data_IF_377001996515
#
_entry.id   IF_377001996515
#
_cell.length_a   1.000
_cell.length_b   1.000
_cell.length_c   1.000
_cell.angle_alpha   90.00
_cell.angle_beta   90.00
_cell.angle_gamma   90.00
#
_symmetry.space_group_name_H-M   'P 1'
#
loop_
_entity.id
_entity.type
_entity.pdbx_description
1 polymer ?
#
# COMPACT_ATOMS: atom_id res chain seq x y z
N UNK A 1 -23.26 -10.67 -17.32
CA UNK A 1 -21.98 -9.39 -17.09
C UNK A 1 -22.95 -9.00 -15.87
N UNK A 2 -23.94 -9.02 -15.78
CA UNK A 2 -24.34 -8.35 -14.90
C UNK A 2 -24.32 -8.65 -13.51
N UNK A 3 -24.29 -9.96 -13.11
CA UNK A 3 -24.09 -10.61 -12.21
C UNK A 3 -22.76 -10.59 -11.83
N UNK A 4 -21.48 -10.17 -12.57
CA UNK A 4 -20.14 -9.55 -12.60
C UNK A 4 -19.98 -8.22 -12.24
N UNK A 5 -20.92 -7.71 -12.69
CA UNK A 5 -21.15 -6.35 -12.44
C UNK A 5 -21.33 -5.80 -10.95
N UNK A 6 -21.86 -6.57 -10.37
CA UNK A 6 -22.70 -6.26 -9.12
C UNK A 6 -21.74 -7.40 -8.02
N UNK A 7 -21.05 -8.26 -8.82
CA UNK A 7 -20.11 -9.38 -7.63
C UNK A 7 -18.58 -8.33 -7.89
N UNK A 8 -18.27 -7.68 -8.22
CA UNK A 8 -16.99 -6.71 -8.08
C UNK A 8 -17.43 -5.56 -7.74
N UNK A 9 -19.01 -5.09 -7.61
CA UNK A 9 -19.15 -4.18 -6.59
C UNK A 9 -19.12 -2.72 -7.44
N UNK A 10 -19.09 -2.94 -8.96
CA UNK A 10 -18.97 -1.74 -9.91
C UNK A 10 -20.30 -1.12 -9.64
N UNK A 11 -19.92 0.22 -10.18
CA UNK A 11 -21.26 1.10 -10.18
C UNK A 11 -21.31 2.39 -11.59
N UNK A 12 -22.15 2.78 -12.10
CA UNK A 12 -21.98 3.15 -13.11
C UNK A 12 -21.58 4.21 -13.00
N UNK A 13 -20.49 4.58 -14.02
CA UNK A 13 -20.78 4.48 -15.52
C UNK A 13 -19.78 2.86 -15.32
N UNK A 14 -18.98 2.59 -15.02
CA UNK A 14 -18.40 1.10 -14.76
C UNK A 14 -19.31 -0.22 -15.31
N UNK A 15 -19.23 -0.71 -15.73
CA UNK A 15 -19.66 -2.40 -15.88
C UNK A 15 -18.58 -3.44 -16.42
N UNK A 16 -18.87 -4.43 -16.42
CA UNK A 16 -18.56 -5.49 -16.65
C UNK A 16 -18.99 -5.82 -18.30
N UNK A 17 -18.30 -5.66 -19.37
CA UNK A 17 -18.66 -6.14 -20.77
C UNK A 17 -18.59 -7.04 -21.31
N UNK A 18 -17.48 -7.60 -20.72
CA UNK A 18 -17.24 -9.20 -21.28
C UNK A 18 -16.19 -9.70 -19.96
N UNK A 19 -16.84 -11.46 -20.37
CA UNK A 19 -16.31 -11.99 -18.99
C UNK A 19 -14.82 -13.81 -20.08
N UNK A 20 -13.85 -14.06 -19.94
CA UNK A 20 -13.70 -14.87 -20.42
C UNK A 20 -12.92 -15.82 -19.37
N UNK A 21 -12.86 -16.88 -19.94
CA UNK A 21 -12.92 -18.13 -18.71
C UNK A 21 -11.86 -19.20 -19.37
N UNK A 22 -10.24 -19.36 -18.92
CA UNK A 22 -9.57 -19.79 -19.23
C UNK A 22 -9.02 -21.28 -18.52
N UNK A 23 -9.70 -21.63 -18.93
CA UNK A 23 -9.85 -23.62 -17.99
C UNK A 23 -7.84 -23.86 -17.85
N UNK A 24 -7.51 -24.02 -18.82
CA UNK A 24 -6.59 -24.15 -19.32
C UNK A 24 -5.22 -23.65 -18.65
N UNK A 25 -5.27 -22.26 -18.63
CA UNK A 25 -4.64 -21.61 -17.56
C UNK A 25 -4.74 -21.15 -16.36
N UNK A 26 -6.21 -21.44 -15.53
CA UNK A 26 -6.64 -21.15 -14.46
C UNK A 26 -7.19 -19.76 -14.51
N UNK A 27 -7.11 -19.04 -15.23
CA UNK A 27 -7.61 -17.69 -15.05
C UNK A 27 -8.51 -17.18 -15.76
N UNK A 28 -9.66 -16.32 -15.29
CA UNK A 28 -10.40 -15.73 -15.61
C UNK A 28 -10.52 -13.74 -15.77
N UNK A 29 -10.76 -13.25 -16.91
CA UNK A 29 -10.47 -12.12 -17.18
C UNK A 29 -12.01 -11.30 -17.18
N UNK A 30 -12.10 -10.31 -16.87
CA UNK A 30 -13.31 -9.35 -16.97
C UNK A 30 -12.67 -7.91 -17.82
N UNK A 31 -13.78 -7.80 -18.76
CA UNK A 31 -13.39 -6.70 -19.43
C UNK A 31 -14.00 -5.79 -18.95
N UNK A 32 -13.91 -4.25 -18.27
CA UNK A 32 -14.58 -3.57 -17.48
C UNK A 32 -14.67 -1.86 -18.54
N UNK A 33 -16.14 -1.47 -18.77
CA UNK A 33 -16.27 -0.69 -19.54
C UNK A 33 -16.84 0.70 -18.81
N UNK A 34 -16.12 1.58 -19.39
CA UNK A 34 -17.06 3.10 -18.99
C UNK A 34 -17.89 3.62 -20.18
N UNK A 35 -18.88 3.63 -19.56
CA UNK A 35 -20.38 3.88 -20.53
C UNK A 35 -20.05 5.53 -20.75
N UNK A 36 -19.80 6.73 -19.83
CA UNK A 36 -19.26 8.01 -19.89
C UNK A 36 -18.78 8.60 -21.30
N UNK A 37 -19.38 9.62 -21.87
CA UNK A 37 -18.98 10.05 -22.76
C UNK A 37 -18.04 11.38 -22.10
N UNK A 38 -18.73 11.74 -21.13
CA UNK A 38 -18.22 13.17 -20.12
C UNK A 38 -17.57 12.69 -18.89
N UNK A 39 -16.84 13.64 -18.57
CA UNK A 39 -16.05 13.35 -16.98
C UNK A 39 -15.80 14.89 -15.91
N UNK A 40 -15.63 14.74 -14.97
CA UNK A 40 -15.35 16.07 -14.40
C UNK A 40 -13.28 15.51 -14.54
N UNK A 41 -12.59 16.70 -14.50
CA UNK A 41 -11.14 16.70 -14.42
C UNK A 41 -10.56 16.49 -13.51
N UNK A 42 -10.11 14.89 -12.92
CA UNK A 42 -9.56 14.40 -12.15
C UNK A 42 -8.94 15.86 -11.45
N UNK A 43 -8.15 16.78 -11.74
CA UNK A 43 -6.96 17.88 -11.42
C UNK A 43 -7.71 18.57 -10.95
N UNK A 44 -8.97 19.56 -11.27
CA UNK A 44 -9.16 20.86 -10.99
C UNK A 44 -10.71 20.67 -10.66
N UNK A 45 -11.07 19.45 -11.17
CA UNK A 45 -12.88 19.31 -10.95
C UNK A 45 -13.68 20.02 -11.97
N UNK A 46 -12.90 20.51 -13.37
CA UNK A 46 -13.70 21.27 -13.74
C UNK A 46 -14.54 20.41 -14.47
N UNK A 47 -15.63 20.34 -14.72
CA UNK A 47 -16.85 19.40 -15.30
C UNK A 47 -17.47 19.16 -16.12
N UNK A 48 -17.93 18.36 -17.13
CA UNK A 48 -18.42 17.69 -18.34
C UNK A 48 -17.27 17.85 -19.50
N UNK A 49 -15.95 17.59 -19.00
CA UNK A 49 -15.24 17.24 -20.29
C UNK A 49 -15.17 16.12 -20.38
N UNK A 50 -15.06 16.32 -22.02
CA UNK A 50 -14.92 14.98 -23.25
C UNK A 50 -14.08 14.13 -23.11
N UNK A 51 -14.26 12.97 -22.66
CA UNK A 51 -13.57 12.38 -22.70
C UNK A 51 -12.61 11.76 -24.24
N UNK A 52 -10.94 12.05 -24.18
CA UNK A 52 -10.30 12.82 -25.23
C UNK A 52 -9.82 11.24 -25.77
N UNK A 53 -9.27 10.22 -25.03
CA UNK A 53 -9.14 9.26 -25.36
C UNK A 53 -8.84 7.71 -24.03
N UNK A 54 -8.66 6.63 -24.45
CA UNK A 54 -8.82 5.64 -23.65
C UNK A 54 -7.43 4.64 -23.49
N UNK A 55 -6.74 4.47 -22.09
CA UNK A 55 -5.77 3.71 -21.81
C UNK A 55 -5.85 2.41 -21.49
N UNK A 56 -5.62 1.26 -21.69
CA UNK A 56 -5.84 0.12 -21.81
C UNK A 56 -4.69 -0.53 -20.20
N UNK A 57 -5.67 -0.92 -19.06
CA UNK A 57 -4.78 -1.20 -17.98
C UNK A 57 -5.44 -2.59 -17.42
N UNK A 58 -4.53 -2.77 -16.28
CA UNK A 58 -4.99 -4.46 -16.04
C UNK A 58 -5.14 -4.62 -14.75
N UNK A 59 -5.33 -4.92 -13.52
CA UNK A 59 -5.13 -5.25 -12.60
C UNK A 59 -5.90 -6.34 -11.91
N UNK A 60 -4.71 -7.07 -10.89
CA UNK A 60 -5.03 -8.24 -10.95
C UNK A 60 -6.26 -8.19 -9.52
N UNK A 61 -6.85 -9.62 -9.33
CA UNK A 61 -7.97 -9.43 -8.99
C UNK A 61 -7.72 -10.25 -7.57
N UNK A 62 -8.99 -10.65 -7.05
CA UNK A 62 -8.80 -11.46 -5.90
C UNK A 62 -9.14 -12.68 -6.77
N UNK A 63 -8.90 -14.09 -6.44
CA UNK A 63 -9.38 -14.94 -7.37
C UNK A 63 -10.96 -15.76 -7.20
N UNK A 64 -11.38 -16.14 -8.26
CA UNK A 64 -12.33 -16.70 -8.59
C UNK A 64 -12.40 -18.13 -8.36
N UNK A 65 -12.89 -18.65 -7.19
CA UNK A 65 -12.53 -19.71 -6.93
C UNK A 65 -11.13 -20.42 -7.12
N UNK A 66 -11.07 -21.48 -8.32
CA UNK A 66 -9.66 -21.54 -8.23
C UNK A 66 -8.56 -20.62 -9.69
N UNK A 67 -9.37 -19.70 -9.60
CA UNK A 67 -9.35 -19.39 -11.34
C UNK A 67 -8.40 -17.90 -10.40
N UNK A 68 -7.35 -17.43 -11.16
CA UNK A 68 -6.63 -15.99 -11.33
C UNK A 68 -7.78 -15.30 -12.07
N UNK A 69 -8.62 -14.12 -11.17
CA UNK A 69 -9.08 -12.87 -11.97
C UNK A 69 -8.15 -11.98 -12.09
N UNK A 70 -8.29 -11.52 -13.34
CA UNK A 70 -7.97 -10.09 -13.93
C UNK A 70 -9.00 -9.50 -14.28
N UNK A 71 -9.21 -7.84 -13.74
CA UNK A 71 -9.95 -6.95 -14.74
C UNK A 71 -9.06 -6.04 -15.33
N UNK A 72 -9.18 -5.89 -16.88
CA UNK A 72 -9.43 -5.18 -17.68
C UNK A 72 -9.46 -3.74 -17.93
N UNK A 73 -9.37 -3.03 -18.79
CA UNK A 73 -10.09 -1.72 -18.78
C UNK A 73 -9.48 -0.59 -19.55
N UNK A 74 -10.19 -0.09 -20.50
CA UNK A 74 -9.95 0.93 -21.35
C UNK A 74 -9.96 2.18 -20.23
N UNK A 75 -9.31 2.68 -20.09
CA UNK A 75 -9.27 3.77 -19.09
C UNK A 75 -9.18 5.22 -19.52
N UNK A 76 -10.31 5.95 -19.88
CA UNK A 76 -10.82 6.89 -20.03
C UNK A 76 -9.91 8.04 -19.59
N UNK A 77 -9.44 9.28 -20.50
CA UNK A 77 -8.48 10.42 -19.88
C UNK A 77 -9.22 11.61 -20.85
N UNK A 78 -9.15 12.52 -19.67
CA UNK A 78 -10.14 13.69 -20.36
C UNK A 78 -8.57 14.78 -20.71
N UNK A 79 -9.01 15.82 -21.41
CA UNK A 79 -8.07 16.76 -21.70
C UNK A 79 -9.06 17.88 -21.90
N UNK A 80 -8.92 18.48 -19.80
CA UNK A 80 -9.27 19.54 -19.53
C UNK A 80 -9.11 21.26 -20.13
N UNK A 81 -10.20 21.77 -20.46
CA UNK A 81 -10.34 23.27 -20.91
C UNK A 81 -10.03 24.34 -20.26
N UNK A 82 -10.10 23.68 -18.27
CA UNK A 82 -9.75 24.46 -17.94
C UNK A 82 -8.32 24.85 -17.10
N UNK A 83 -7.52 23.48 -17.35
CA UNK A 83 -6.59 23.46 -16.51
C UNK A 83 -5.37 23.25 -17.73
N UNK A 84 -5.56 22.62 -18.90
CA UNK A 84 -5.01 22.44 -20.06
C UNK A 84 -4.62 21.40 -19.73
N UNK A 85 -4.66 20.12 -18.76
CA UNK A 85 -3.97 19.40 -18.56
C UNK A 85 -4.89 18.06 -19.41
N UNK A 86 -4.14 16.73 -19.60
CA UNK A 86 -4.60 15.61 -20.19
C UNK A 86 -4.69 14.55 -18.79
N UNK A 87 -5.91 13.95 -18.38
CA UNK A 87 -5.48 12.99 -16.61
C UNK A 87 -6.55 12.11 -17.07
N UNK A 88 -5.92 10.72 -16.64
CA UNK A 88 -6.56 9.36 -16.70
C UNK A 88 -7.61 9.77 -15.50
N UNK A 89 -9.32 8.83 -15.37
CA UNK A 89 -9.90 9.01 -14.56
C UNK A 89 -9.55 8.09 -13.82
N UNK A 90 -9.88 8.55 -12.33
CA UNK A 90 -9.46 7.08 -11.34
C UNK A 90 -10.34 6.32 -11.59
N UNK A 91 -10.00 5.20 -11.14
CA UNK A 91 -11.02 3.67 -10.96
C UNK A 91 -11.18 3.50 -9.89
N UNK A 92 -12.07 2.89 -9.67
CA UNK A 92 -12.91 2.38 -7.70
C UNK A 92 -12.34 1.76 -7.50
N UNK A 93 -11.80 0.56 -8.18
CA UNK A 93 -10.95 -0.68 -7.43
C UNK A 93 -10.16 -0.76 -7.58
N UNK A 94 -9.03 0.71 -7.82
CA UNK A 94 -7.56 0.30 -7.74
C UNK A 94 -6.85 1.89 -7.76
N UNK A 95 -6.07 1.70 -6.36
CA UNK A 95 -5.17 3.69 -6.32
C UNK A 95 -4.30 3.24 -7.36
N UNK A 96 -4.24 4.65 -7.92
CA UNK A 96 -3.18 5.11 -8.72
C UNK A 96 -2.01 4.46 -8.82
N UNK A 97 -1.15 4.10 -9.90
CA UNK A 97 -0.01 3.15 -9.45
C UNK A 97 -0.26 1.95 -9.43
N UNK A 98 -1.18 1.28 -8.71
CA UNK A 98 -1.48 -0.41 -8.64
C UNK A 98 -1.56 -1.15 -10.07
N UNK A 99 -0.94 -2.08 -9.81
CA UNK A 99 -1.07 -3.36 -10.78
C UNK A 99 -2.57 -4.25 -9.96
N UNK A 100 -2.73 -4.22 -8.88
CA UNK A 100 -3.69 -4.62 -8.09
C UNK A 100 -5.11 -3.86 -7.70
N UNK A 101 -6.00 -4.63 -7.58
CA UNK A 101 -6.91 -3.97 -7.04
C UNK A 101 -7.00 -3.53 -5.22
N UNK A 102 -8.19 -2.60 -4.90
CA UNK A 102 -7.88 -3.10 -3.59
C UNK A 102 -8.22 -4.09 -2.29
N UNK A 103 -9.04 -4.71 -2.93
CA UNK A 103 -9.31 -5.62 -2.48
C UNK A 103 -8.20 -6.97 -2.12
N UNK A 104 -7.61 -7.33 -3.70
CA UNK A 104 -6.46 -7.67 -3.50
C UNK A 104 -5.37 -7.19 -2.47
N UNK A 105 -5.12 -6.14 -2.62
CA UNK A 105 -4.14 -5.37 -1.51
C UNK A 105 -4.30 -5.55 -0.47
N UNK A 106 -5.59 -5.52 0.09
CA UNK A 106 -6.07 -6.33 1.49
C UNK A 106 -5.73 -7.57 1.81
N UNK A 107 -5.91 -8.17 1.11
CA UNK A 107 -5.94 -9.93 1.23
C UNK A 107 -4.17 -10.02 1.51
N UNK A 108 -3.36 -9.08 0.84
CA UNK A 108 -2.35 -9.11 0.71
C UNK A 108 -1.32 -8.62 1.92
N UNK A 109 -1.98 -7.64 2.19
CA UNK A 109 -1.95 -6.98 3.65
C UNK A 109 -2.26 -7.97 5.08
N UNK A 110 -3.45 -8.23 5.01
CA UNK A 110 -3.84 -9.34 5.61
C UNK A 110 -2.59 -10.60 6.04
N UNK A 111 -2.42 -11.14 4.93
CA UNK A 111 -1.39 -11.89 4.70
C UNK A 111 -0.08 -12.07 5.37
N UNK A 112 0.50 -11.07 5.32
CA UNK A 112 1.59 -9.94 5.62
C UNK A 112 2.01 -10.16 6.89
N UNK A 113 0.36 -9.77 7.71
CA UNK A 113 0.21 -9.83 9.74
C UNK A 113 0.57 -11.00 10.12
N UNK A 114 0.12 -12.16 9.49
CA UNK A 114 0.85 -13.77 9.71
C UNK A 114 1.96 -14.16 9.29
N UNK A 115 2.46 -14.08 7.99
CA UNK A 115 3.35 -14.96 6.76
C UNK A 115 4.63 -13.48 6.71
N UNK A 116 5.49 -14.05 6.34
CA UNK A 116 6.69 -13.18 6.28
C UNK A 116 6.17 -13.10 4.47
N UNK A 117 6.37 -12.02 3.95
CA UNK A 117 6.17 -11.74 2.42
C UNK A 117 6.30 -12.36 1.56
N UNK A 118 7.57 -12.96 1.48
CA UNK A 118 7.48 -13.84 0.67
C UNK A 118 7.01 -15.43 0.80
N UNK A 119 6.18 -15.99 1.85
CA UNK A 119 5.40 -16.92 2.08
C UNK A 119 3.57 -16.28 1.29
N UNK A 120 3.85 -14.87 1.79
CA UNK A 120 2.26 -14.01 1.62
C UNK A 120 2.20 -14.06 -0.02
N UNK A 121 3.08 -13.85 -0.49
CA UNK A 121 3.13 -13.53 -2.14
C UNK A 121 3.07 -15.08 -3.19
N UNK A 122 3.47 -15.98 -2.38
CA UNK A 122 3.40 -17.48 -3.27
C UNK A 122 1.99 -17.97 -2.75
N UNK A 123 1.37 -17.01 -1.68
CA UNK A 123 -0.26 -18.18 -1.52
C UNK A 123 -0.89 -16.81 -2.50
N UNK A 124 -0.71 -15.68 -2.50
CA UNK A 124 -1.18 -15.08 -3.53
C UNK A 124 -0.67 -14.98 -5.05
N UNK A 125 0.11 -16.07 -5.42
CA UNK A 125 0.73 -16.45 -7.04
C UNK A 125 1.10 -14.83 -7.60
N UNK A 126 1.90 -14.42 -6.94
CA UNK A 126 2.39 -13.12 -7.38
C UNK A 126 4.33 -13.10 -6.81
N UNK A 127 4.83 -12.13 -7.64
CA UNK A 127 6.25 -12.05 -7.12
C UNK A 127 6.42 -11.53 -6.28
N UNK A 128 7.28 -11.54 -4.68
CA UNK A 128 7.61 -11.38 -3.45
C UNK A 128 7.89 -9.30 -3.66
N UNK A 129 8.52 -9.19 -4.90
CA UNK A 129 9.29 -7.87 -5.10
C UNK A 129 7.59 -6.57 -5.38
N UNK A 130 6.54 -7.46 -6.14
CA UNK A 130 5.16 -6.81 -6.32
C UNK A 130 4.70 -6.34 -4.75
N UNK A 131 4.40 -7.23 -4.30
CA UNK A 131 3.48 -7.14 -3.15
C UNK A 131 4.76 -6.56 -1.91
N UNK A 132 6.08 -6.38 -1.60
CA UNK A 132 6.81 -5.83 -1.25
C UNK A 132 6.83 -4.05 -1.15
N UNK A 133 6.34 -3.47 -2.41
CA UNK A 133 5.83 -2.71 -2.71
C UNK A 133 4.57 -1.47 -2.18
N UNK A 134 3.41 -2.54 -2.49
CA UNK A 134 1.91 -2.72 -1.82
C UNK A 134 2.52 -2.44 -0.11
N UNK A 135 3.38 -3.17 0.21
CA UNK A 135 3.71 -3.10 2.51
C UNK A 135 4.07 -1.97 2.47
N UNK A 136 4.81 -1.45 1.51
CA UNK A 136 6.16 -0.04 1.72
C UNK A 136 5.36 1.06 1.35
N UNK A 137 4.33 0.89 0.31
CA UNK A 137 3.01 2.05 0.18
C UNK A 137 2.01 2.11 1.73
N UNK A 138 1.62 1.30 2.25
CA UNK A 138 0.60 1.03 3.36
C UNK A 138 1.89 1.82 4.58
N UNK A 139 2.46 1.66 4.77
CA UNK A 139 3.64 1.27 6.13
C UNK A 139 3.67 3.08 5.79
N UNK A 140 4.21 3.22 4.63
CA UNK A 140 4.27 4.84 4.41
C UNK A 140 3.45 6.07 4.80
N UNK A 141 2.09 5.64 4.14
CA UNK A 141 0.61 6.00 4.61
C UNK A 141 0.63 6.11 6.35
N UNK A 142 0.77 4.91 6.62
CA UNK A 142 0.51 4.90 8.13
C UNK A 142 1.40 5.70 9.24
N UNK A 143 2.40 5.59 8.42
CA UNK A 143 3.68 6.27 9.46
C UNK A 143 3.61 7.72 9.23
N UNK A 144 3.28 8.18 7.65
CA UNK A 144 2.38 9.86 7.84
C UNK A 144 2.12 10.27 8.73
N UNK A 145 0.76 9.38 9.27
CA UNK A 145 0.04 9.78 10.19
C UNK A 145 -0.03 9.36 11.85
N UNK A 146 1.24 9.04 11.92
CA UNK A 146 1.86 8.66 13.12
C UNK A 146 1.89 9.73 14.35
N UNK A 147 1.32 9.56 15.34
CA UNK A 147 1.57 10.46 16.89
C UNK A 147 2.77 9.99 17.31
N UNK A 148 3.56 10.78 17.87
CA UNK A 148 4.40 10.30 18.82
C UNK A 148 4.13 11.27 20.07
N UNK A 149 3.27 12.20 20.52
CA UNK A 149 3.43 13.08 21.18
C UNK A 149 2.90 12.59 22.29
N UNK A 150 2.59 11.40 22.91
CA UNK A 150 1.93 10.92 23.90
C UNK A 150 3.01 9.66 24.74
N UNK A 151 4.38 9.06 23.54
CA UNK A 151 5.43 8.25 24.09
C UNK A 151 6.03 8.69 25.69
N UNK A 152 6.33 8.10 26.45
CA UNK A 152 6.97 8.08 27.53
C UNK A 152 7.76 7.13 27.85
N UNK A 153 7.62 5.90 27.60
CA UNK A 153 8.08 4.86 27.91
C UNK A 153 8.61 3.80 26.22
N UNK A 154 9.69 3.41 26.22
CA UNK A 154 10.43 3.10 24.79
C UNK A 154 11.32 2.20 25.46
N UNK A 155 10.99 0.82 24.76
CA UNK A 155 12.22 -0.46 24.81
C UNK A 155 13.27 0.05 23.29
N UNK A 156 13.93 -0.26 23.60
CA UNK A 156 15.20 -0.24 22.13
C UNK A 156 15.95 -1.57 22.17
N UNK A 157 15.98 -2.19 21.57
CA UNK A 157 16.30 -3.43 21.03
C UNK A 157 17.47 -3.66 19.51
N UNK A 158 18.30 -4.50 19.76
CA UNK A 158 18.72 -4.48 18.23
C UNK A 158 18.93 -6.11 17.82
N UNK A 159 18.63 -6.48 16.59
CA UNK A 159 18.26 -7.95 16.32
C UNK A 159 19.04 -7.68 14.69
N UNK A 160 19.75 -9.11 14.69
CA UNK A 160 20.58 -9.27 13.47
C UNK A 160 19.72 -9.42 12.11
N UNK A 161 20.11 -9.11 11.09
CA UNK A 161 19.46 -8.75 9.97
C UNK A 161 19.90 -10.17 9.28
N UNK A 162 21.05 -10.30 9.16
CA UNK A 162 22.18 -11.31 8.28
C UNK A 162 23.17 -12.13 9.38
N UNK A 163 23.69 -12.86 8.38
CA UNK A 163 25.07 -13.18 9.21
C UNK A 163 26.18 -12.41 8.67
N UNK A 164 27.09 -11.77 9.54
CA UNK A 164 27.87 -11.03 9.18
C UNK A 164 27.39 -9.59 9.85
N UNK A 165 26.93 -9.21 11.31
CA UNK A 165 26.96 -8.12 11.81
C UNK A 165 26.50 -7.04 11.40
N UNK A 166 25.43 -7.53 10.59
CA UNK A 166 24.47 -6.37 10.23
C UNK A 166 23.16 -6.14 10.99
N UNK A 167 22.82 -5.34 12.01
CA UNK A 167 21.91 -4.99 12.85
C UNK A 167 20.86 -3.89 12.49
N UNK A 168 19.75 -3.91 13.14
CA UNK A 168 19.00 -3.01 13.10
C UNK A 168 18.76 -2.68 14.48
N UNK A 169 18.87 -1.52 14.90
CA UNK A 169 18.03 -1.46 15.59
C UNK A 169 16.65 -0.94 15.78
N UNK A 170 15.65 -1.44 16.68
CA UNK A 170 13.82 -1.09 16.82
C UNK A 170 14.08 -0.37 17.97
N UNK A 171 13.12 0.88 18.08
CA UNK A 171 12.57 1.49 19.34
C UNK A 171 11.19 0.91 19.30
N UNK A 172 10.22 0.63 20.34
CA UNK A 172 9.00 0.43 20.77
C UNK A 172 8.23 0.96 21.57
N UNK A 173 7.20 1.67 21.56
CA UNK A 173 6.36 2.30 22.75
C UNK A 173 6.05 0.79 23.26
N UNK A 174 6.23 1.00 24.83
CA UNK A 174 6.14 0.00 26.11
C UNK A 174 4.57 0.01 26.41
N UNK A 175 4.44 1.48 26.08
CA UNK A 175 3.00 1.04 26.53
C UNK A 175 1.59 1.35 25.57
N UNK A 176 1.81 1.36 24.42
CA UNK A 176 0.95 1.05 22.85
C UNK A 176 1.12 -0.60 22.87
N UNK A 177 2.46 -0.73 23.18
CA UNK A 177 3.07 -1.91 22.52
C UNK A 177 3.13 -1.97 20.88
N UNK A 178 3.60 -0.66 20.19
CA UNK A 178 3.89 -1.04 19.11
C UNK A 178 5.27 -0.54 18.74
N UNK A 179 5.45 -0.75 17.49
CA UNK A 179 7.00 0.07 16.76
C UNK A 179 6.53 1.24 16.48
N UNK A 180 7.78 2.01 17.10
CA UNK A 180 7.90 3.29 16.50
C UNK A 180 8.89 3.65 15.66
N UNK A 181 9.84 3.11 15.92
CA UNK A 181 11.34 3.49 14.43
C UNK A 181 12.27 2.08 14.36
N UNK A 182 12.80 1.95 13.57
CA UNK A 182 13.97 0.65 12.96
C UNK A 182 14.75 1.73 11.93
N UNK A 183 15.86 1.54 12.06
CA UNK A 183 16.91 2.03 11.46
C UNK A 183 18.36 0.86 10.99
N UNK A 184 18.77 0.59 10.55
CA UNK A 184 20.49 0.11 10.25
C UNK A 184 21.15 0.74 11.07
N UNK A 185 22.06 0.09 11.95
CA UNK A 185 23.33 0.11 12.89
C UNK A 185 22.64 -0.16 14.29
N UNK A 186 23.31 0.36 15.24
CA UNK A 186 23.72 -0.59 16.59
C UNK A 186 24.48 0.88 17.06
N UNK A 187 24.57 1.86 17.21
CA UNK A 187 25.03 2.68 17.69
C UNK A 187 24.63 4.37 18.12
N UNK A 188 24.96 5.25 18.81
CA UNK A 188 24.45 6.02 19.22
C UNK A 188 24.16 7.28 18.17
N UNK A 189 24.32 7.25 17.21
CA UNK A 189 23.75 7.66 15.89
C UNK A 189 22.23 7.30 15.50
N UNK A 190 22.20 6.07 15.78
CA UNK A 190 20.62 5.70 15.94
C UNK A 190 20.06 6.05 16.79
N UNK A 191 19.77 6.46 18.02
CA UNK A 191 19.37 7.20 19.07
C UNK A 191 19.12 8.39 18.79
N UNK A 192 20.05 9.02 17.83
CA UNK A 192 20.07 10.19 17.15
C UNK A 192 19.05 10.36 16.15
N UNK A 193 19.07 9.62 15.02
CA UNK A 193 17.66 9.68 13.95
C UNK A 193 16.40 9.04 14.46
N UNK A 194 16.31 7.88 15.84
CA UNK A 194 15.37 8.16 16.46
C UNK A 194 14.77 9.57 16.94
N UNK A 195 15.47 10.20 17.58
CA UNK A 195 15.26 11.19 18.58
C UNK A 195 14.50 12.38 17.57
N UNK A 196 14.86 12.12 15.92
CA UNK A 196 14.50 13.23 14.92
C UNK A 196 13.51 12.91 14.43
N UNK A 197 13.36 11.11 14.20
CA UNK A 197 12.10 10.73 13.57
C UNK A 197 11.06 11.23 14.47
N UNK A 198 11.03 11.03 15.93
CA UNK A 198 10.66 11.22 17.19
C UNK A 198 9.67 12.91 17.12
N UNK A 199 10.33 13.75 16.55
CA UNK A 199 9.82 15.60 16.80
C UNK A 199 9.44 15.34 15.43
N UNK A 200 9.55 14.59 14.13
CA UNK A 200 9.27 15.11 13.03
C UNK A 200 7.65 14.04 12.98
N UNK A 201 7.37 13.25 14.53
CA UNK A 201 5.70 12.54 14.69
C UNK A 201 5.72 13.61 15.40
N UNK A 202 5.73 14.90 15.88
CA UNK A 202 4.73 15.91 17.22
C UNK A 202 5.48 14.94 18.34
N UNK A 203 6.55 14.30 18.62
CA UNK A 203 6.95 13.89 19.48
C UNK A 203 8.35 14.93 20.36
N UNK A 204 8.65 14.77 21.77
CA UNK A 204 9.66 15.11 22.63
C UNK A 204 10.06 14.27 22.65
N UNK A 205 12.07 14.08 22.84
CA UNK A 205 12.73 13.12 22.97
C UNK A 205 12.66 13.45 24.51
N UNK A 206 12.96 14.84 25.10
CA UNK A 206 12.95 15.30 26.34
C UNK A 206 11.65 14.81 27.37
N UNK A 207 10.94 14.17 26.83
CA UNK A 207 9.67 13.61 27.82
C UNK A 207 9.43 11.99 27.66
N UNK A 208 10.69 11.01 27.60
CA UNK A 208 10.79 10.22 27.41
C UNK A 208 11.25 10.36 28.92
N UNK A 209 10.78 8.98 30.09
CA UNK A 209 10.86 8.91 31.28
C UNK A 209 11.34 7.66 31.48
N UNK A 210 11.07 6.55 30.73
CA UNK A 210 12.23 5.03 30.68
C UNK A 210 12.37 5.31 29.54
N UNK A 211 13.77 4.38 29.45
CA UNK A 211 14.30 3.99 27.88
C UNK A 211 14.38 2.28 29.01
N UNK A 212 13.99 0.92 28.12
CA UNK A 212 14.88 -0.02 28.56
C UNK A 212 15.62 -0.68 27.71
N UNK A 213 16.67 -0.78 27.73
CA UNK A 213 17.65 -1.16 26.39
C UNK A 213 18.45 -2.40 26.97
N UNK A 214 18.51 -3.29 26.04
CA UNK A 214 19.89 -4.37 26.69
C UNK A 214 20.76 -4.09 27.19
N UNK A 215 21.72 -4.70 28.09
CA UNK A 215 22.48 -4.55 28.37
C UNK A 215 24.04 -4.54 27.42
N UNK A 216 23.70 -3.89 26.03
CA UNK A 216 24.45 -3.25 25.38
C UNK A 216 25.28 -2.47 25.53
N UNK A 217 26.83 -2.52 25.48
CA UNK A 217 27.99 -1.73 26.45
C UNK A 217 27.84 -0.45 25.04
N UNK A 218 27.07 -0.52 23.80
CA UNK A 218 27.13 0.59 22.79
C UNK A 218 26.25 1.76 23.27
N UNK A 219 25.55 1.32 24.60
CA UNK A 219 24.22 2.24 25.17
C UNK A 219 24.69 3.31 26.29
N UNK A 220 25.87 2.23 26.93
CA UNK A 220 26.06 2.70 28.48
C UNK A 220 26.93 3.65 28.71
N UNK A 221 27.40 4.58 27.42
CA UNK A 221 28.05 5.75 27.46
C UNK A 221 27.27 6.98 27.34
#
# INVERSE_FOLDING_TARGET
EALFTTALGLQPPWHVAKVELNTAKRRIDFEVEHSGRRAACPACGFEHQLIHDRVRRSWRHLDFFQFEAWLHAEVPRVQCSGCGKTTQLPVPWAREGSGFTLLFEALGLSLCRELPVRQAANQMRVAPKRLWRRVRHYVEVARAKDDMSGVRHVGIDETSVKRGHQYITVVHDLAAKRLLFACPGRDHQTLGAFAEDMRAHGGDPATIEHACIDMSAAYAK
#
